data_IF_320557483138
#
_entry.id   IF_320557483138
#
_cell.length_a   1.000
_cell.length_b   1.000
_cell.length_c   1.000
_cell.angle_alpha   90.00
_cell.angle_beta   90.00
_cell.angle_gamma   90.00
#
_symmetry.space_group_name_H-M   'P 1'
#
loop_
_entity.id
_entity.type
_entity.pdbx_description
1 polymer ?
#
# COMPACT_ATOMS: atom_id res chain seq x y z
N UNK A 1 -1.43 -4.66 -3.31
CA UNK A 1 -1.40 -6.60 -2.87
C UNK A 1 -1.19 -6.74 -1.49
N UNK A 2 -1.51 -7.70 -0.57
CA UNK A 2 -1.36 -8.16 1.06
C UNK A 2 -1.66 -9.10 1.31
N UNK A 3 -0.86 -9.50 2.42
CA UNK A 3 -1.33 -11.15 2.84
C UNK A 3 -1.84 -11.02 4.48
N UNK A 4 -1.98 -12.04 4.96
CA UNK A 4 -2.45 -11.67 6.45
C UNK A 4 -1.57 -11.25 7.33
N UNK A 5 -0.46 -11.23 7.14
CA UNK A 5 0.57 -10.43 7.89
C UNK A 5 1.00 -9.38 7.99
N UNK A 6 0.51 -8.39 6.28
CA UNK A 6 1.42 -7.33 6.30
C UNK A 6 1.02 -6.56 7.30
N UNK A 7 1.83 -5.66 7.30
CA UNK A 7 1.38 -4.68 8.50
C UNK A 7 1.74 -5.25 9.96
N UNK A 8 1.75 -6.42 10.08
CA UNK A 8 2.10 -7.08 11.55
C UNK A 8 0.52 -7.09 12.17
N UNK A 9 -0.90 -6.62 12.02
CA UNK A 9 -1.59 -7.43 12.41
C UNK A 9 -2.67 -7.36 11.56
N UNK A 10 -3.24 -8.89 11.49
CA UNK A 10 -4.53 -9.07 10.84
C UNK A 10 -5.71 -8.93 10.37
N UNK A 11 -6.09 -7.63 11.54
CA UNK A 11 -7.40 -6.87 11.32
C UNK A 11 -6.53 -5.67 10.22
N UNK A 12 -5.77 -4.97 9.50
CA UNK A 12 -5.23 -4.01 8.63
C UNK A 12 -5.64 -4.48 7.43
N UNK A 13 -5.63 -5.80 7.04
CA UNK A 13 -6.15 -5.90 5.89
C UNK A 13 -6.48 -7.08 5.46
N UNK A 14 -8.17 -6.62 4.84
CA UNK A 14 -9.26 -7.72 5.02
C UNK A 14 -9.69 -7.78 3.23
N UNK A 15 -10.39 -9.16 2.97
CA UNK A 15 -11.43 -8.79 1.70
C UNK A 15 -12.34 -7.56 1.57
N UNK A 16 -12.88 -6.48 2.91
CA UNK A 16 -13.63 -5.75 2.82
C UNK A 16 -12.67 -4.23 2.71
N UNK A 17 -11.59 -4.46 3.20
CA UNK A 17 -11.37 -3.03 3.79
C UNK A 17 -9.71 -3.30 3.99
N UNK A 18 -8.97 -2.28 3.79
CA UNK A 18 -8.03 -1.99 4.32
C UNK A 18 -7.81 -0.57 5.09
N UNK A 19 -7.03 -1.03 6.07
CA UNK A 19 -7.04 -0.65 7.69
C UNK A 19 -5.94 -0.01 8.32
N UNK A 20 -5.44 1.43 7.60
CA UNK A 20 -3.75 1.84 8.52
C UNK A 20 -4.12 1.77 9.89
N UNK A 21 -2.92 1.39 10.56
CA UNK A 21 -2.51 1.39 11.83
C UNK A 21 -3.24 2.22 12.58
N UNK A 22 -3.10 3.62 12.20
CA UNK A 22 -3.41 4.88 13.48
C UNK A 22 -5.36 4.74 12.94
N UNK A 23 -5.71 3.95 12.26
CA UNK A 23 -7.13 4.32 11.86
C UNK A 23 -7.54 2.82 13.14
N UNK A 24 -7.15 2.09 13.19
CA UNK A 24 -7.41 0.69 14.21
C UNK A 24 -8.28 0.34 15.38
N UNK A 25 -7.08 1.39 15.81
CA UNK A 25 -7.62 1.94 17.48
C UNK A 25 -7.81 3.01 17.92
N UNK A 26 -8.30 4.20 17.01
CA UNK A 26 -8.27 5.25 17.77
C UNK A 26 -10.17 5.55 17.51
N UNK A 27 -10.50 5.99 18.21
CA UNK A 27 -11.70 6.93 18.38
C UNK A 27 -11.75 8.43 17.69
N UNK A 28 -10.78 9.12 17.51
CA UNK A 28 -10.55 10.24 16.78
C UNK A 28 -9.43 9.81 15.41
N UNK A 29 -10.64 10.08 14.55
CA UNK A 29 -9.90 9.66 12.67
C UNK A 29 -8.52 10.74 12.79
N UNK A 30 -7.47 10.03 12.40
CA UNK A 30 -6.03 10.78 12.12
C UNK A 30 -6.56 11.38 10.83
N UNK A 31 -6.24 12.73 10.74
CA UNK A 31 -6.43 13.58 9.68
C UNK A 31 -4.92 14.30 8.97
N UNK A 32 -5.09 14.00 7.77
CA UNK A 32 -3.74 14.06 7.30
C UNK A 32 -3.15 15.82 7.26
N UNK A 33 -4.41 16.62 7.23
CA UNK A 33 -4.76 17.77 7.48
C UNK A 33 -3.80 18.81 8.74
N UNK A 34 -4.53 18.04 9.70
CA UNK A 34 -3.89 18.26 11.05
C UNK A 34 -2.46 18.28 11.26
N UNK A 35 -1.42 17.62 10.44
CA UNK A 35 0.08 17.41 10.21
C UNK A 35 0.70 18.55 10.35
N UNK A 36 1.38 18.43 10.82
CA UNK A 36 2.73 19.44 10.71
C UNK A 36 3.93 19.33 9.36
N UNK A 37 4.14 19.73 8.49
CA UNK A 37 5.03 19.39 7.65
C UNK A 37 6.14 18.26 8.31
N UNK A 38 6.71 18.83 9.34
CA UNK A 38 8.06 18.20 9.84
C UNK A 38 6.90 16.53 10.30
N UNK A 39 5.58 16.23 11.15
CA UNK A 39 5.33 15.14 11.60
C UNK A 39 4.74 14.37 9.62
N UNK A 40 4.36 14.97 9.14
CA UNK A 40 3.99 14.36 8.02
C UNK A 40 5.44 13.86 6.92
N UNK A 41 6.28 14.43 6.90
CA UNK A 41 7.66 13.87 6.74
C UNK A 41 8.14 12.10 7.34
N UNK A 42 8.08 13.09 8.52
CA UNK A 42 8.30 11.82 9.61
C UNK A 42 7.55 10.27 9.05
N UNK A 43 6.46 11.13 9.43
CA UNK A 43 5.25 9.73 9.30
C UNK A 43 5.54 8.86 8.12
N UNK A 44 6.02 9.71 6.96
CA UNK A 44 5.67 9.20 5.46
C UNK A 44 7.17 8.09 4.96
N UNK A 45 8.30 8.85 5.79
CA UNK A 45 9.62 8.26 5.60
C UNK A 45 9.58 6.87 6.14
N UNK A 46 9.11 7.03 7.57
CA UNK A 46 9.23 5.66 8.22
C UNK A 46 8.32 4.42 7.85
N UNK A 47 6.90 5.22 7.49
CA UNK A 47 5.94 4.11 6.57
C UNK A 47 6.77 3.73 5.74
N UNK A 48 7.35 4.14 4.24
CA UNK A 48 7.98 3.85 3.13
C UNK A 48 9.09 2.61 3.32
N UNK A 49 9.98 3.14 4.42
CA UNK A 49 10.96 2.38 4.93
C UNK A 49 10.82 0.89 5.90
N UNK A 50 9.16 1.11 6.17
CA UNK A 50 8.76 -0.22 6.44
C UNK A 50 8.99 -0.10 8.20
N UNK A 51 9.16 0.67 8.66
CA UNK A 51 9.27 1.13 9.88
C UNK A 51 8.16 0.23 10.72
N UNK A 52 7.90 -0.62 11.63
CA UNK A 52 6.92 -1.14 12.07
C UNK A 52 6.49 -0.96 13.24
N UNK A 53 7.37 0.47 14.36
CA UNK A 53 7.27 0.99 15.38
C UNK A 53 6.51 2.09 14.89
N UNK A 54 6.07 2.66 14.01
CA UNK A 54 5.47 3.74 13.39
C UNK A 54 4.19 3.24 13.62
N UNK A 55 3.00 4.26 14.01
CA UNK A 55 1.45 4.61 13.84
C UNK A 55 0.85 4.94 12.65
N UNK A 56 1.05 4.00 11.58
CA UNK A 56 1.11 5.15 10.24
C UNK A 56 -0.51 5.33 9.89
N UNK A 57 -0.83 5.85 9.74
CA UNK A 57 -1.98 6.23 8.78
C UNK A 57 -2.38 6.08 7.55
N UNK A 58 -0.82 5.76 7.06
CA UNK A 58 -1.09 5.35 5.26
C UNK A 58 -0.99 4.11 5.29
N UNK A 59 -1.35 3.55 3.71
CA UNK A 59 -1.12 2.29 3.61
C UNK A 59 -0.74 2.20 2.07
N UNK A 60 -0.24 1.28 1.65
CA UNK A 60 0.77 1.85 0.26
C UNK A 60 -0.04 0.78 -1.05
N UNK A 61 0.19 1.55 -1.63
CA UNK A 61 -0.68 1.07 -3.21
C UNK A 61 0.80 1.11 -4.57
N UNK A 62 -0.03 0.51 -5.32
CA UNK A 62 0.86 0.53 -6.63
C UNK A 62 0.35 0.52 -7.92
N UNK A 63 0.10 1.45 -8.82
CA UNK A 63 -0.21 1.43 -9.83
C UNK A 63 0.04 0.72 -11.23
N UNK A 64 1.53 -0.42 -10.80
CA UNK A 64 1.89 -1.02 -11.71
C UNK A 64 1.39 -2.33 -11.19
N UNK A 65 0.26 -3.00 -11.96
CA UNK A 65 -0.21 -4.07 -11.61
C UNK A 65 0.38 -4.99 -12.32
N UNK A 66 1.82 -5.27 -12.93
CA UNK A 66 2.98 -6.09 -13.41
C UNK A 66 3.94 -6.44 -12.18
N UNK A 67 4.05 -5.60 -11.58
CA UNK A 67 4.71 -5.34 -10.46
C UNK A 67 3.79 -5.82 -9.00
N UNK A 68 2.58 -5.78 -8.80
CA UNK A 68 2.00 -6.32 -7.95
C UNK A 68 1.85 -7.62 -7.72
N UNK A 69 1.36 -8.57 -9.15
CA UNK A 69 1.26 -9.71 -9.43
C UNK A 69 2.23 -10.38 -9.63
N UNK A 70 3.77 -9.48 -9.92
CA UNK A 70 5.02 -10.35 -9.50
C UNK A 70 5.41 -10.64 -8.09
N UNK A 71 5.03 -9.86 -7.45
CA UNK A 71 5.34 -9.99 -5.64
C UNK A 71 4.70 -10.67 -5.28
N UNK A 72 3.37 -10.80 -5.66
CA UNK A 72 2.14 -12.43 -5.51
C UNK A 72 2.64 -13.11 -5.48
N UNK A 73 3.41 -13.55 -6.65
CA UNK A 73 3.95 -14.86 -6.80
C UNK A 73 4.94 -14.90 -5.74
N UNK A 74 5.35 -14.78 -5.10
CA UNK A 74 6.28 -14.88 -3.84
C UNK A 74 5.37 -15.25 -2.41
N UNK A 75 4.09 -14.62 -2.33
CA UNK A 75 3.06 -14.88 -0.95
C UNK A 75 1.90 -16.02 -1.66
N UNK A 76 2.53 -16.57 -3.02
CA UNK A 76 1.54 -17.80 -3.04
C UNK A 76 0.10 -17.86 -2.40
N UNK A 77 0.22 -18.61 -1.91
CA UNK A 77 -1.17 -19.15 -1.01
C UNK A 77 -2.10 -17.86 -0.51
N UNK A 78 -1.17 -17.10 0.23
CA UNK A 78 -1.85 -16.03 1.45
C UNK A 78 -1.82 -14.41 0.82
N UNK A 79 -1.24 -14.27 -0.24
CA UNK A 79 -1.81 -13.32 -0.98
C UNK A 79 -2.98 -12.98 -1.45
N UNK A 80 -3.39 -11.58 -1.31
CA UNK A 80 -4.64 -10.75 -2.44
C UNK A 80 -4.14 -9.86 -2.95
N UNK A 81 -5.06 -9.84 -4.05
CA UNK A 81 -4.68 -8.90 -4.89
C UNK A 81 -5.80 -7.39 -4.87
N UNK A 82 -5.98 -6.50 -4.24
CA UNK A 82 -6.63 -5.53 -4.15
C UNK A 82 -6.47 -4.39 -5.38
N UNK A 83 -8.25 -3.64 -5.64
CA UNK A 83 -8.07 -2.44 -6.24
C UNK A 83 -8.55 -1.15 -5.64
N UNK A 84 -8.15 -0.34 -5.82
CA UNK A 84 -8.79 0.73 -5.28
C UNK A 84 -9.25 1.54 -6.83
N UNK A 85 -10.83 2.49 -6.50
CA UNK A 85 -11.16 3.07 -6.85
C UNK A 85 -10.78 5.11 -6.45
N UNK A 86 -9.85 5.38 -7.29
CA UNK A 86 -9.47 6.46 -6.61
C UNK A 86 -10.18 7.92 -6.49
N UNK A 87 -11.66 8.03 -7.74
CA UNK A 87 -11.78 8.53 -7.97
C UNK A 87 -13.03 8.54 -6.60
N UNK A 88 -13.52 7.40 -6.08
CA UNK A 88 -14.72 6.92 -5.21
C UNK A 88 -14.00 7.12 -3.57
N UNK A 89 -12.62 7.14 -3.70
CA UNK A 89 -11.62 7.72 -2.08
C UNK A 89 -12.49 8.97 -2.28
N UNK A 90 -12.06 10.44 -3.19
CA UNK A 90 -12.15 11.45 -2.57
C UNK A 90 -13.70 11.50 -2.21
N UNK A 91 -14.71 10.75 -2.55
CA UNK A 91 -16.05 11.47 -2.08
C UNK A 91 -15.82 11.75 -0.41
N UNK A 92 -14.64 11.63 0.29
CA UNK A 92 -15.13 12.06 1.68
C UNK A 92 -13.81 12.93 2.16
N UNK A 93 -14.05 13.50 2.91
CA UNK A 93 -13.00 15.34 3.22
C UNK A 93 -11.80 14.13 4.27
N UNK A 94 -11.82 13.64 4.35
CA UNK A 94 -10.78 12.96 5.02
C UNK A 94 -9.39 12.35 4.69
N UNK A 95 -9.79 11.78 2.97
CA UNK A 95 -9.13 10.73 2.57
C UNK A 95 -7.77 11.52 1.62
N UNK A 96 -6.42 11.21 1.50
CA UNK A 96 -5.98 12.34 0.86
C UNK A 96 -4.69 10.83 0.17
N UNK A 97 -4.48 10.93 -1.22
CA UNK A 97 -4.15 10.28 -2.18
C UNK A 97 -2.65 10.71 -2.12
N UNK A 98 -1.55 9.94 -2.25
CA UNK A 98 -0.15 11.13 -2.41
C UNK A 98 0.58 9.59 -3.46
N UNK A 99 1.29 10.60 -4.77
CA UNK A 99 1.92 10.07 -5.08
C UNK A 99 3.10 9.99 -4.92
N UNK A 100 3.90 9.22 -4.49
CA UNK A 100 5.38 9.02 -3.85
C UNK A 100 6.48 9.83 -4.37
N UNK A 101 6.34 9.74 -6.18
CA UNK A 101 7.54 10.73 -6.41
C UNK A 101 7.34 12.07 -6.58
N UNK A 102 6.06 12.49 -6.32
CA UNK A 102 5.65 14.12 -6.13
C UNK A 102 5.93 14.66 -4.94
N UNK A 103 6.06 13.25 -3.74
CA UNK A 103 6.83 14.25 -2.51
C UNK A 103 8.17 14.29 -2.27
N UNK A 104 9.04 13.77 -3.14
CA UNK A 104 10.53 13.85 -3.53
C UNK A 104 11.51 15.07 -2.90
N UNK A 105 10.13 16.06 -3.80
CA UNK A 105 11.04 17.81 -3.54
C UNK A 105 10.38 17.67 -1.68
N UNK A 106 9.50 17.51 -1.15
CA UNK A 106 9.05 17.42 0.29
C UNK A 106 10.21 17.40 1.04
N UNK A 107 10.55 16.06 0.60
CA UNK A 107 11.94 14.92 1.50
C UNK A 107 12.81 15.88 1.91
N UNK A 108 13.24 16.70 0.98
CA UNK A 108 14.84 16.68 0.69
C UNK A 108 15.36 16.47 0.69
N UNK A 109 16.72 16.40 1.39
CA UNK A 109 18.11 15.56 1.79
C UNK A 109 17.50 13.94 2.81
N UNK A 110 16.46 13.84 3.29
CA UNK A 110 15.80 12.62 3.69
C UNK A 110 15.99 11.48 2.21
N UNK A 111 16.93 10.49 2.64
CA UNK A 111 17.00 9.44 2.26
C UNK A 111 15.69 8.73 2.32
N UNK A 112 14.89 8.34 1.12
CA UNK A 112 14.03 7.40 0.85
C UNK A 112 14.66 5.96 1.30
N UNK A 113 14.23 5.20 2.03
CA UNK A 113 14.99 4.12 2.02
C UNK A 113 15.23 3.26 1.08
N UNK A 114 16.59 3.17 0.46
CA UNK A 114 16.57 2.79 -0.80
C UNK A 114 16.21 1.42 -1.27
N UNK A 115 15.58 0.94 -2.14
CA UNK A 115 15.37 -0.61 -2.77
C UNK A 115 15.20 -1.14 -1.81
N UNK A 116 14.39 -1.83 -2.01
CA UNK A 116 13.98 -3.66 -1.51
C UNK A 116 14.53 -4.23 -2.66
N UNK A 117 15.79 -4.37 -2.36
CA UNK A 117 16.16 -5.68 -3.74
C UNK A 117 16.05 -6.89 -3.03
N UNK A 118 15.25 -7.46 -3.30
CA UNK A 118 14.51 -9.13 -3.01
C UNK A 118 15.95 -10.19 -3.19
N UNK A 119 17.11 -9.66 -3.85
CA UNK A 119 18.27 -10.50 -4.02
C UNK A 119 17.59 -11.15 -5.84
N UNK A 120 16.35 -10.72 -6.55
CA UNK A 120 16.23 -11.79 -7.26
C UNK A 120 16.28 -10.75 -9.08
N UNK A 121 17.20 -9.74 -8.55
CA UNK A 121 17.55 -8.73 -9.54
C UNK A 121 15.91 -7.93 -9.84
N UNK A 122 14.86 -7.70 -9.16
CA UNK A 122 14.06 -6.67 -9.57
C UNK A 122 14.63 -5.43 -8.65
N UNK A 123 14.74 -4.64 -9.15
CA UNK A 123 14.98 -3.13 -8.74
C UNK A 123 13.35 -2.81 -8.40
N UNK A 124 12.91 -2.67 -6.94
CA UNK A 124 11.90 -2.09 -6.55
C UNK A 124 12.12 -0.55 -6.29
N UNK A 125 13.07 0.04 -6.71
CA UNK A 125 14.22 0.91 -5.80
C UNK A 125 13.97 2.50 -6.16
N UNK A 126 12.41 2.47 -6.85
CA UNK A 126 12.43 4.11 -6.95
C UNK A 126 11.17 4.60 -6.80
N UNK A 127 10.23 3.71 -5.89
CA UNK A 127 8.44 4.06 -5.51
C UNK A 127 7.90 4.82 -6.84
N UNK A 128 8.55 4.66 -8.14
CA UNK A 128 7.83 5.35 -9.15
C UNK A 128 6.49 5.21 -9.15
N UNK A 129 6.03 4.26 -9.19
CA UNK A 129 4.42 3.81 -9.14
C UNK A 129 3.77 3.78 -7.70
N UNK A 130 4.22 3.84 -6.34
CA UNK A 130 3.68 3.96 -5.40
C UNK A 130 2.83 5.22 -5.32
N UNK A 131 1.68 4.66 -3.98
CA UNK A 131 0.98 5.86 -3.92
C UNK A 131 0.14 5.45 -2.58
N UNK A 132 0.46 6.30 -1.81
CA UNK A 132 0.26 6.62 -0.28
C UNK A 132 -1.53 7.03 0.16
N UNK A 133 -2.43 6.15 0.63
CA UNK A 133 -3.37 6.17 0.60
C UNK A 133 -3.48 6.57 2.15
N UNK A 134 -4.12 7.80 2.76
CA UNK A 134 -4.21 8.34 4.07
C UNK A 134 -5.90 8.17 4.47
N UNK A 135 -6.17 6.92 4.86
CA UNK A 135 -7.30 6.82 5.01
C UNK A 135 -8.17 5.19 5.53
N UNK A 136 -8.82 4.84 5.77
CA UNK A 136 -9.43 3.35 5.41
C UNK A 136 -10.35 3.34 4.69
N UNK A 137 -8.86 2.50 3.26
CA UNK A 137 -10.42 2.67 2.08
C UNK A 137 -11.33 0.87 2.21
N UNK A 138 -12.19 1.25 1.90
CA UNK A 138 -13.22 -0.02 1.85
C UNK A 138 -14.61 0.38 0.64
N UNK A 139 -15.74 -0.36 1.02
CA UNK A 139 -16.57 -0.05 0.09
C UNK A 139 -16.95 -0.34 -1.40
N UNK A 140 -17.18 0.60 -1.68
CA UNK A 140 -17.25 0.85 -3.38
C UNK A 140 -15.89 1.21 -3.89
N UNK A 141 -15.38 1.45 -3.51
CA UNK A 141 -13.57 2.23 -3.34
C UNK A 141 -12.84 0.73 -3.56
N UNK A 142 -13.40 -0.35 -2.97
CA UNK A 142 -12.11 -1.56 -2.51
C UNK A 142 -13.17 -3.18 -3.25
N UNK A 143 -12.07 -3.31 -3.90
CA UNK A 143 -12.35 -4.91 -4.26
C UNK A 143 -10.60 -5.46 -3.83
N UNK A 144 -11.14 -6.72 -2.77
CA UNK A 144 -10.15 -7.61 -3.00
C UNK A 144 -10.49 -9.38 -3.75
N UNK A 145 -9.46 -9.67 -4.01
CA UNK A 145 -9.61 -11.61 -4.73
C UNK A 145 -8.10 -12.04 -4.00
N UNK A 146 -8.21 -13.39 -3.52
CA UNK A 146 -7.21 -14.22 -3.37
C UNK A 146 -6.37 -14.25 -4.79
N UNK A 147 -5.29 -14.70 -4.77
CA UNK A 147 -3.88 -14.39 -5.64
C UNK A 147 -4.34 -16.07 -5.97
N UNK A 148 -4.44 -17.03 -5.30
CA UNK A 148 -5.01 -18.49 -5.46
C UNK A 148 -6.28 -18.58 -6.51
N UNK A 149 -7.43 -17.74 -6.25
CA UNK A 149 -8.31 -17.78 -7.10
C UNK A 149 -8.28 -17.09 -8.71
N UNK A 150 -7.59 -16.33 -8.67
CA UNK A 150 -7.12 -15.73 -9.71
C UNK A 150 -6.36 -16.53 -10.51
N UNK A 151 -5.64 -17.10 -10.06
CA UNK A 151 -4.57 -18.38 -11.16
C UNK A 151 -5.33 -19.41 -11.34
N UNK A 152 -6.50 -19.77 -10.43
CA UNK A 152 -8.07 -20.76 -10.92
C UNK A 152 -8.99 -20.46 -11.69
N UNK A 153 -8.65 -19.24 -11.74
CA UNK A 153 -9.56 -18.34 -13.00
C UNK A 153 -8.47 -18.22 -14.01
N UNK A 154 -7.51 -18.89 -14.48
CA UNK A 154 -6.64 -18.73 -15.80
C UNK A 154 -5.69 -17.56 -15.88
N UNK A 155 -5.25 -16.72 -14.36
CA UNK A 155 -4.25 -15.72 -14.60
C UNK A 155 -2.88 -16.08 -15.26
N UNK A 156 -2.63 -17.01 -15.12
CA UNK A 156 -0.94 -17.48 -15.44
C UNK A 156 -1.37 -17.94 -17.15
N UNK A 157 -2.35 -18.27 -17.25
CA UNK A 157 -2.55 -18.77 -18.64
C UNK A 157 -2.76 -17.56 -19.73
N UNK A 158 -3.00 -16.05 -19.47
CA UNK A 158 -2.79 -14.84 -19.75
C UNK A 158 -1.74 -14.31 -19.87
N UNK A 159 -0.74 -14.59 -18.51
CA UNK A 159 0.44 -14.01 -17.67
C UNK A 159 1.59 -14.88 -17.62
N UNK A 160 1.78 -15.87 -18.46
CA UNK A 160 2.76 -17.21 -18.54
C UNK A 160 4.15 -16.90 -17.59
N UNK A 161 4.29 -15.33 -17.58
CA UNK A 161 5.46 -15.15 -17.13
C UNK A 161 5.78 -14.52 -15.58
N UNK A 162 4.60 -14.97 -14.74
CA UNK A 162 3.92 -14.92 -13.09
C UNK A 162 4.46 -16.30 -13.34
N UNK A 163 4.73 -17.63 -13.71
CA UNK A 163 4.90 -18.89 -13.09
C UNK A 163 6.07 -19.21 -12.73
#
# INVERSE_FOLDING_TARGET
>A
MWHPGSGGDPQLNTIHAVTPHAFLHRLDRPVVYDMTAEQFIDNTTRHLCGDRTVVSGFSSWSASPRFVLRYATTQRYTAYIAVIDTLRLQDGDTNATFHVPALKPIFGNHELCQSWNDGRGFDYGRYDWEYLVHSVVHGKAYKAVSFTKLCWDGLLDYLPELR
#
